data_IF_246657141072
#
_entry.id   IF_246657141072
#
_cell.length_a   1.000
_cell.length_b   1.000
_cell.length_c   1.000
_cell.angle_alpha   90.00
_cell.angle_beta   90.00
_cell.angle_gamma   90.00
#
_symmetry.space_group_name_H-M   'P 1'
#
loop_
_entity.id
_entity.type
_entity.pdbx_description
1 polymer ?
#
# COMPACT_ATOMS: atom_id res chain seq x y z
N UNK A 1 -30.63 37.58 -16.23
CA UNK A 1 -29.31 37.18 -15.71
C UNK A 1 -29.44 35.99 -14.51
N UNK A 2 -29.64 34.82 -15.16
CA UNK A 2 -29.84 33.81 -14.19
C UNK A 2 -29.61 32.63 -14.63
N UNK A 3 -28.54 32.84 -15.56
CA UNK A 3 -27.85 31.06 -16.12
C UNK A 3 -26.63 30.95 -15.40
N UNK A 4 -26.09 32.05 -15.23
CA UNK A 4 -24.38 31.89 -14.55
C UNK A 4 -24.28 31.27 -13.40
N UNK A 5 -25.32 31.24 -12.60
CA UNK A 5 -25.12 30.15 -11.59
C UNK A 5 -25.11 28.67 -11.53
N UNK A 6 -25.99 28.10 -12.72
CA UNK A 6 -26.16 27.19 -13.05
C UNK A 6 -25.10 26.15 -13.65
N UNK A 7 -24.42 26.98 -14.33
CA UNK A 7 -23.19 26.75 -15.10
C UNK A 7 -21.86 26.37 -14.20
N UNK A 8 -22.15 27.50 -13.40
CA UNK A 8 -20.98 27.54 -11.73
C UNK A 8 -21.33 26.34 -10.77
N UNK A 9 -22.27 26.13 -10.62
CA UNK A 9 -22.27 24.98 -9.94
C UNK A 9 -22.02 23.72 -10.63
N UNK A 10 -22.30 23.36 -11.90
CA UNK A 10 -21.65 22.10 -12.66
C UNK A 10 -20.13 22.22 -12.93
N UNK A 11 -19.65 23.10 -13.17
CA UNK A 11 -18.66 23.15 -13.04
C UNK A 11 -17.68 22.71 -12.01
N UNK A 12 -18.20 23.43 -10.61
CA UNK A 12 -17.56 22.73 -9.50
C UNK A 12 -17.37 21.25 -9.28
N UNK A 13 -19.02 20.85 -9.69
CA UNK A 13 -19.22 19.56 -9.17
C UNK A 13 -18.37 18.82 -10.45
N UNK A 14 -18.07 18.68 -11.36
CA UNK A 14 -17.45 18.40 -12.09
C UNK A 14 -15.81 18.57 -11.47
N UNK A 15 -15.17 19.42 -11.38
CA UNK A 15 -13.68 19.71 -10.52
C UNK A 15 -13.45 18.86 -9.14
N UNK A 16 -14.68 18.39 -8.50
CA UNK A 16 -14.60 17.82 -7.62
C UNK A 16 -15.00 16.31 -7.81
N UNK A 17 -15.53 15.85 -8.87
CA UNK A 17 -15.91 14.44 -9.40
C UNK A 17 -14.23 14.16 -10.02
N UNK A 18 -13.48 14.64 -10.66
CA UNK A 18 -12.44 14.42 -11.09
C UNK A 18 -11.07 14.92 -9.76
N UNK A 19 -11.20 15.49 -9.24
CA UNK A 19 -10.14 15.11 -7.68
C UNK A 19 -10.42 14.33 -7.10
N UNK A 20 -11.97 13.43 -7.02
CA UNK A 20 -12.03 12.44 -6.47
C UNK A 20 -11.63 10.85 -6.97
N UNK A 21 -11.58 11.16 -8.44
CA UNK A 21 -11.53 10.17 -9.35
C UNK A 21 -9.89 9.66 -9.61
N UNK A 22 -8.61 11.10 -9.49
CA UNK A 22 -7.66 10.79 -9.18
C UNK A 22 -6.76 10.43 -8.19
N UNK A 23 -7.46 10.07 -6.79
CA UNK A 23 -6.81 9.73 -5.28
C UNK A 23 -6.72 7.91 -5.10
N UNK A 24 -6.67 6.95 -6.03
CA UNK A 24 -6.77 5.60 -6.20
C UNK A 24 -5.01 5.23 -6.15
N UNK A 25 -4.15 5.15 -5.83
CA UNK A 25 -3.08 4.60 -5.74
C UNK A 25 -3.05 3.23 -5.01
N UNK A 26 -2.57 2.64 -5.50
CA UNK A 26 -2.23 0.95 -4.94
C UNK A 26 -0.73 1.52 -4.42
N UNK A 27 -0.87 1.26 -3.13
CA UNK A 27 0.20 0.99 -2.20
C UNK A 27 0.34 -0.30 -2.29
N UNK A 28 1.49 -0.43 -2.98
CA UNK A 28 2.18 -1.76 -2.42
C UNK A 28 3.22 -1.73 -1.21
N UNK A 29 3.09 -3.12 -0.68
CA UNK A 29 4.50 -3.25 0.49
C UNK A 29 4.07 -4.65 0.56
N UNK A 30 5.67 -4.87 -0.29
CA UNK A 30 6.11 -6.47 -0.82
C UNK A 30 6.34 -6.63 0.38
N UNK A 31 7.10 -6.31 1.59
CA UNK A 31 7.60 -6.77 2.52
C UNK A 31 6.35 -7.95 3.41
N UNK A 32 5.58 -7.05 3.28
CA UNK A 32 4.13 -7.60 4.66
C UNK A 32 2.79 -7.77 3.50
N UNK A 33 3.07 -8.79 2.57
CA UNK A 33 1.95 -8.65 1.86
C UNK A 33 0.65 -8.92 2.91
N UNK A 34 0.68 -9.78 3.66
CA UNK A 34 -0.64 -10.06 4.43
C UNK A 34 0.09 -11.62 5.95
N UNK A 35 -0.97 -11.16 7.01
CA UNK A 35 -0.33 -11.88 7.95
C UNK A 35 -0.43 -13.78 7.88
N UNK A 36 0.80 -13.98 8.00
CA UNK A 36 0.86 -15.46 7.88
C UNK A 36 1.82 -15.12 6.41
N UNK A 37 2.39 -14.28 6.37
CA UNK A 37 2.87 -14.83 4.63
C UNK A 37 1.71 -14.87 3.07
N UNK A 38 2.15 -15.05 2.01
CA UNK A 38 1.26 -15.16 1.17
C UNK A 38 0.39 -16.95 1.00
N UNK A 39 -0.62 -16.66 0.64
CA UNK A 39 -1.63 -17.78 1.04
C UNK A 39 -2.19 -18.34 2.74
N UNK A 40 -1.08 -17.52 3.38
CA UNK A 40 -1.62 -17.39 4.80
C UNK A 40 -1.46 -18.57 5.79
N UNK A 41 -0.24 -19.62 4.85
CA UNK A 41 0.28 -20.59 5.91
C UNK A 41 1.07 -20.84 6.85
N UNK A 42 1.47 -19.58 6.96
CA UNK A 42 2.80 -18.92 8.16
C UNK A 42 4.04 -20.25 8.01
N UNK A 43 4.14 -20.37 6.31
CA UNK A 43 5.04 -21.42 6.03
C UNK A 43 6.11 -20.55 5.72
N UNK A 44 7.65 -20.73 6.00
CA UNK A 44 8.91 -19.59 5.25
C UNK A 44 9.02 -20.05 4.18
N UNK A 45 9.64 -19.63 3.35
CA UNK A 45 9.83 -19.96 1.74
C UNK A 45 11.26 -20.02 1.41
N UNK A 46 12.17 -19.11 2.46
CA UNK A 46 13.46 -18.26 1.37
C UNK A 46 14.55 -19.09 2.76
N UNK A 47 15.35 -19.63 1.65
CA UNK A 47 16.33 -20.22 2.38
C UNK A 47 17.77 -19.26 3.27
N UNK A 48 19.19 -20.16 3.44
CA UNK A 48 19.65 -19.40 3.87
C UNK A 48 19.50 -18.52 5.69
N UNK A 49 18.04 -19.09 6.10
CA UNK A 49 18.08 -19.29 7.64
C UNK A 49 18.55 -20.21 8.46
N UNK A 50 19.26 -20.39 9.76
CA UNK A 50 20.09 -20.59 10.71
C UNK A 50 19.37 -21.58 10.91
N UNK A 51 19.91 -22.90 11.19
CA UNK A 51 18.96 -24.08 12.04
C UNK A 51 19.22 -23.68 13.17
N UNK A 52 20.11 -22.93 14.38
CA UNK A 52 20.93 -23.09 15.07
C UNK A 52 21.47 -21.40 15.30
N UNK A 53 21.77 -20.92 16.33
CA UNK A 53 23.00 -19.54 16.05
C UNK A 53 24.17 -20.05 16.60
N UNK A 54 25.06 -19.47 16.21
CA UNK A 54 26.27 -19.62 16.96
C UNK A 54 26.58 -19.21 17.90
N UNK A 55 27.54 -20.36 18.26
CA UNK A 55 28.18 -20.47 20.06
C UNK A 55 28.60 -18.79 20.64
N UNK A 56 29.16 -18.16 19.17
CA UNK A 56 29.60 -16.43 19.70
C UNK A 56 28.53 -15.55 19.45
N UNK A 57 27.21 -16.23 18.75
CA UNK A 57 26.35 -15.17 18.24
C UNK A 57 26.09 -14.90 16.58
N UNK A 58 25.01 -13.93 16.52
CA UNK A 58 25.37 -13.51 15.22
C UNK A 58 25.87 -12.22 14.48
N UNK A 59 26.93 -11.82 13.72
CA UNK A 59 27.30 -11.09 13.28
C UNK A 59 26.67 -9.62 13.55
N UNK A 60 26.39 -8.73 14.63
CA UNK A 60 25.81 -7.39 14.01
C UNK A 60 26.04 -6.64 12.68
N UNK A 61 24.99 -6.14 12.36
CA UNK A 61 25.08 -5.01 10.75
C UNK A 61 24.19 -4.24 11.19
N UNK A 62 24.37 -3.18 10.90
CA UNK A 62 23.59 -1.73 11.00
C UNK A 62 23.65 -0.91 9.90
#
# INVERSE_FOLDING_TARGET
MMTTVHSRRLTWGTALALLMGLGVVTVGADDWEQWRGAERLGVWHEGGILESFPDDGLSVRW
#
